data_IF_168601544461
#
_entry.id   IF_168601544461
#
_cell.length_a   1.000
_cell.length_b   1.000
_cell.length_c   1.000
_cell.angle_alpha   90.00
_cell.angle_beta   90.00
_cell.angle_gamma   90.00
#
_symmetry.space_group_name_H-M   'P 1'
#
loop_
_entity.id
_entity.type
_entity.pdbx_description
1 polymer ?
#
# COMPACT_ATOMS: atom_id res chain seq x y z
N UNK A 1 -9.89 11.63 5.20
CA UNK A 1 -9.24 10.47 5.99
C UNK A 1 -8.01 9.79 5.13
N UNK A 2 -7.46 8.96 5.23
CA UNK A 2 -6.49 7.65 4.52
C UNK A 2 -6.74 7.80 2.75
N UNK A 3 -8.34 7.17 3.00
CA UNK A 3 -8.57 7.09 1.36
C UNK A 3 -8.61 8.67 0.75
N UNK A 4 -9.26 9.34 1.42
CA UNK A 4 -9.00 10.43 0.62
C UNK A 4 -8.08 11.07 0.37
N UNK A 5 -7.43 10.89 1.12
CA UNK A 5 -5.57 11.38 0.56
C UNK A 5 -5.20 10.50 -0.44
N UNK A 6 -5.44 9.31 -0.62
CA UNK A 6 -4.72 8.30 -1.50
C UNK A 6 -5.99 8.63 -2.94
N UNK A 7 -7.10 9.04 -2.71
CA UNK A 7 -7.81 9.41 -3.54
C UNK A 7 -7.11 10.67 -4.85
N UNK A 8 -6.81 11.89 -3.53
CA UNK A 8 -6.50 13.35 -4.44
C UNK A 8 -4.80 12.29 -5.01
N UNK A 9 -4.16 11.43 -4.47
CA UNK A 9 -3.07 11.28 -4.83
C UNK A 9 -3.17 10.64 -6.48
N UNK A 10 -3.89 9.82 -6.63
CA UNK A 10 -4.75 9.11 -7.98
C UNK A 10 -4.81 10.05 -8.74
N UNK A 11 -5.96 10.95 -8.59
CA UNK A 11 -6.02 12.07 -9.19
C UNK A 11 -4.75 12.61 -9.92
N UNK A 12 -3.39 12.98 -8.80
CA UNK A 12 -2.46 13.57 -9.60
C UNK A 12 -1.66 13.37 -9.95
N UNK A 13 -1.50 11.47 -9.94
CA UNK A 13 -0.91 10.62 -10.63
C UNK A 13 -1.39 10.71 -12.27
N UNK A 14 -2.90 9.98 -12.01
CA UNK A 14 -3.15 10.16 -13.50
C UNK A 14 -3.03 11.03 -14.34
N UNK A 15 -3.24 11.90 -13.71
CA UNK A 15 -3.10 14.03 -15.04
C UNK A 15 -1.47 14.23 -14.93
N UNK A 16 -0.32 13.40 -14.02
CA UNK A 16 0.67 13.61 -15.06
C UNK A 16 1.25 12.38 -15.98
N UNK A 17 0.81 11.14 -15.62
CA UNK A 17 0.70 10.13 -16.52
C UNK A 17 0.28 10.03 -17.91
N UNK A 18 -1.34 10.63 -17.58
CA UNK A 18 -1.66 10.65 -19.03
C UNK A 18 -1.45 10.70 -20.35
N UNK A 19 -0.06 11.85 -20.86
CA UNK A 19 0.14 11.88 -21.94
C UNK A 19 1.50 10.39 -22.36
N UNK A 20 1.88 9.70 -21.59
CA UNK A 20 2.32 8.47 -21.43
C UNK A 20 1.95 7.57 -22.27
N UNK A 21 0.59 7.28 -21.71
CA UNK A 21 -0.76 6.55 -22.87
C UNK A 21 0.21 4.81 -22.50
N UNK A 22 0.83 4.95 -21.32
CA UNK A 22 0.85 3.11 -21.00
C UNK A 22 0.53 2.75 -19.44
N UNK A 23 0.18 1.76 -18.82
CA UNK A 23 0.00 1.21 -17.89
C UNK A 23 1.53 1.70 -17.06
N UNK A 24 0.59 2.49 -15.59
CA UNK A 24 1.33 2.49 -14.61
C UNK A 24 1.65 0.73 -13.42
N UNK A 25 3.05 0.90 -13.35
CA UNK A 25 3.43 -0.05 -12.26
C UNK A 25 4.26 0.95 -11.15
N UNK A 26 3.93 0.87 -9.69
CA UNK A 26 4.60 1.50 -8.89
C UNK A 26 5.89 -0.06 -8.16
N UNK A 27 7.23 0.63 -8.92
CA UNK A 27 8.26 -0.09 -8.50
C UNK A 27 8.49 -0.02 -6.91
N UNK A 28 8.09 0.42 -6.39
CA UNK A 28 8.03 0.37 -4.93
C UNK A 28 6.77 0.76 -4.17
N UNK A 29 6.44 0.62 -3.71
CA UNK A 29 5.00 1.32 -2.54
C UNK A 29 5.09 0.40 -0.84
N UNK A 30 5.09 1.44 0.38
CA UNK A 30 5.58 1.42 1.46
C UNK A 30 5.32 1.69 2.50
N UNK A 31 5.15 1.45 3.46
CA UNK A 31 4.62 2.17 4.84
C UNK A 31 5.97 1.30 5.92
N UNK A 32 6.51 2.58 6.74
CA UNK A 32 7.34 2.16 7.44
C UNK A 32 6.21 2.23 9.00
N UNK A 33 6.84 1.43 10.15
CA UNK A 33 5.79 1.79 11.47
C UNK A 33 6.46 2.55 12.26
N UNK A 34 5.97 4.02 11.74
CA UNK A 34 6.63 4.74 12.48
C UNK A 34 4.87 6.08 12.71
N UNK A 35 4.90 7.02 13.72
CA UNK A 35 4.27 7.80 13.69
C UNK A 35 4.06 9.29 12.84
N UNK A 36 3.28 9.36 12.52
CA UNK A 36 3.00 10.60 11.06
C UNK A 36 4.00 9.83 9.60
N UNK A 37 4.01 8.20 9.48
CA UNK A 37 4.69 8.00 8.21
C UNK A 37 3.67 8.52 7.01
N UNK A 38 2.44 8.35 7.34
CA UNK A 38 1.25 8.57 6.03
C UNK A 38 1.60 9.45 5.34
N UNK A 39 2.13 10.77 6.04
CA UNK A 39 2.81 11.77 5.22
C UNK A 39 4.28 11.93 4.25
N UNK A 40 5.23 11.04 5.25
CA UNK A 40 6.35 11.05 4.26
C UNK A 40 6.85 9.45 4.28
N UNK A 41 6.16 8.86 3.46
CA UNK A 41 5.79 6.95 3.80
C UNK A 41 7.45 6.74 3.29
N UNK A 42 8.26 7.43 2.57
CA UNK A 42 9.92 7.55 2.27
C UNK A 42 10.76 7.62 3.51
N UNK A 43 10.15 8.51 4.90
CA UNK A 43 10.98 8.57 5.65
C UNK A 43 11.18 8.12 6.98
N UNK A 44 12.32 6.55 6.37
CA UNK A 44 11.91 5.73 7.69
C UNK A 44 12.81 6.15 8.68
N UNK A 45 13.18 7.44 9.02
CA UNK A 45 13.66 8.21 10.47
C UNK A 45 12.74 9.10 10.75
N UNK A 46 11.22 9.06 10.47
CA UNK A 46 10.34 10.22 10.98
C UNK A 46 10.72 10.57 12.09
N UNK A 47 10.06 9.23 13.09
CA UNK A 47 10.12 9.09 14.40
C UNK A 47 10.60 7.56 14.93
N UNK A 48 11.65 7.23 14.53
CA UNK A 48 12.16 5.55 14.70
C UNK A 48 11.99 5.30 16.13
N UNK A 49 11.23 5.78 17.20
CA UNK A 49 11.79 5.39 18.53
C UNK A 49 10.19 5.18 18.91
N UNK A 50 9.48 5.65 17.90
CA UNK A 50 7.98 6.11 18.15
C UNK A 50 6.90 5.04 17.15
N UNK A 51 7.18 3.63 17.40
CA UNK A 51 6.82 2.88 16.54
C UNK A 51 4.96 2.89 16.82
N UNK A 52 4.36 3.33 15.93
CA UNK A 52 3.15 2.90 15.41
C UNK A 52 2.67 1.78 14.27
N UNK A 53 2.22 0.86 14.82
CA UNK A 53 1.96 -0.23 13.92
C UNK A 53 0.48 -0.12 13.41
N UNK A 54 -0.29 0.57 14.04
CA UNK A 54 -1.48 0.63 13.72
C UNK A 54 -1.64 1.68 12.26
N UNK A 55 -1.20 2.75 12.43
CA UNK A 55 -0.64 3.92 10.99
C UNK A 55 -0.56 2.77 9.71
N UNK A 56 0.67 2.35 9.77
CA UNK A 56 1.01 1.26 9.19
C UNK A 56 0.01 0.73 8.11
N UNK A 57 -1.00 -0.10 9.30
CA UNK A 57 -2.15 -1.03 8.94
C UNK A 57 -2.94 -0.39 8.50
N UNK A 58 -3.10 1.32 8.98
CA UNK A 58 -4.35 2.20 7.87
C UNK A 58 -3.54 3.08 6.91
N UNK A 59 -2.68 2.74 6.41
CA UNK A 59 -2.05 3.16 5.48
C UNK A 59 -1.77 2.41 4.33
N UNK A 60 -2.04 0.92 5.02
CA UNK A 60 -1.94 0.16 4.03
C UNK A 60 -3.49 -0.19 3.24
N UNK A 61 -4.37 -0.24 4.34
CA UNK A 61 -5.78 -0.71 3.93
C UNK A 61 -6.34 0.31 3.45
N UNK A 62 -6.03 1.77 3.83
CA UNK A 62 -6.25 2.86 2.43
C UNK A 62 -5.80 3.20 1.51
N UNK A 63 -4.65 2.16 0.58
CA UNK A 63 -4.15 2.34 -0.46
C UNK A 63 -4.53 0.75 -1.25
N UNK A 64 -4.85 -0.21 -0.71
CA UNK A 64 -5.73 -1.66 -0.81
C UNK A 64 -6.70 -1.11 -1.50
N UNK A 65 -7.73 -0.27 -1.00
CA UNK A 65 -9.19 0.82 -1.30
C UNK A 65 -9.16 1.06 -2.49
N UNK A 66 -8.31 2.07 -2.74
CA UNK A 66 -8.31 3.12 -3.85
C UNK A 66 -7.07 2.37 -4.91
N UNK A 67 -6.16 2.18 -4.97
CA UNK A 67 -4.93 1.77 -5.80
C UNK A 67 -6.01 0.51 -6.97
N UNK A 68 -6.75 -0.59 -6.78
CA UNK A 68 -7.09 -1.12 -7.26
C UNK A 68 -8.63 -0.55 -8.14
N UNK A 69 -8.85 0.82 -7.91
CA UNK A 69 -10.14 1.64 -8.74
C UNK A 69 -9.32 2.25 -10.05
N UNK A 70 -8.01 2.52 -9.90
CA UNK A 70 -7.04 3.17 -10.58
C UNK A 70 -7.23 2.27 -11.74
N UNK A 71 -7.81 2.13 -13.21
CA UNK A 71 -7.71 1.40 -14.09
C UNK A 71 -6.09 1.56 -14.70
N UNK A 72 -5.70 3.25 -14.74
CA UNK A 72 -4.30 3.21 -15.27
C UNK A 72 -3.29 2.43 -14.56
N UNK A 73 -3.32 1.99 -13.11
CA UNK A 73 -2.66 1.42 -12.53
C UNK A 73 -2.31 -0.18 -12.29
N UNK A 74 -1.59 -0.99 -13.03
CA UNK A 74 -1.37 -2.68 -13.02
C UNK A 74 -0.86 -3.07 -12.13
N UNK A 75 -0.39 -2.43 -11.01
CA UNK A 75 0.00 -3.17 -10.08
C UNK A 75 1.11 -2.52 -9.14
N UNK A 76 1.48 -2.78 -8.13
CA UNK A 76 2.68 -2.53 -7.23
C UNK A 76 3.58 -3.69 -6.64
N UNK A 77 4.97 -3.46 -6.21
CA UNK A 77 5.80 -4.15 -5.85
C UNK A 77 5.75 -3.33 -4.01
N UNK A 78 5.18 -4.26 -2.87
CA UNK A 78 5.31 -3.83 -1.73
C UNK A 78 6.54 -3.52 -1.05
N UNK A 79 7.31 -2.67 -0.74
CA UNK A 79 8.45 -2.29 0.21
C UNK A 79 8.08 -2.00 1.41
N UNK A 80 8.52 -2.81 2.77
CA UNK A 80 9.53 -4.49 1.94
C UNK A 80 8.53 -5.26 2.76
N UNK A 81 9.21 -6.60 2.66
CA UNK A 81 9.30 -7.71 3.38
C UNK A 81 10.64 -8.86 4.09
N UNK A 82 11.30 -7.75 4.53
CA UNK A 82 13.05 -8.16 4.41
C UNK A 82 12.91 -8.14 6.45
N UNK A 83 13.83 -8.66 6.75
CA UNK A 83 13.97 -9.09 8.15
C UNK A 83 12.95 -9.24 9.11
N UNK A 84 12.82 -9.67 10.60
CA UNK A 84 12.01 -10.35 11.32
C UNK A 84 10.80 -9.41 11.39
N UNK A 85 10.50 -8.39 11.73
CA UNK A 85 9.59 -7.19 11.97
C UNK A 85 9.27 -7.82 13.01
N UNK A 86 7.90 -7.28 13.48
CA UNK A 86 6.88 -7.58 14.97
C UNK A 86 6.55 -6.22 15.79
N UNK A 87 6.66 -6.49 16.82
CA UNK A 87 5.62 -5.54 17.45
C UNK A 87 6.83 -3.96 18.09
N UNK A 88 7.87 -4.17 18.05
CA UNK A 88 9.05 -3.90 18.21
C UNK A 88 10.09 -3.50 17.20
N UNK A 89 9.26 -3.40 16.10
CA UNK A 89 10.32 -3.13 14.48
C UNK A 89 9.48 -1.57 13.65
N UNK A 90 10.15 -0.65 13.89
CA UNK A 90 10.02 0.59 13.05
C UNK A 90 9.68 0.52 12.10
N UNK A 91 10.33 -0.45 11.16
CA UNK A 91 10.66 -0.49 9.80
C UNK A 91 9.87 -1.04 8.55
N UNK A 92 9.65 -1.39 7.53
CA UNK A 92 8.91 -1.42 6.42
C UNK A 92 7.79 -2.21 6.69
N UNK A 93 8.93 -3.79 7.00
CA UNK A 93 8.18 -5.21 7.02
C UNK A 93 6.90 -5.04 7.29
N UNK A 94 5.72 -6.11 7.21
CA UNK A 94 4.63 -6.04 7.85
C UNK A 94 5.02 -7.31 8.62
N UNK A 95 5.60 -7.84 8.36
CA UNK A 95 5.62 -9.35 9.59
C UNK A 95 5.37 -9.49 10.64
N UNK A 96 5.01 -10.15 11.17
CA UNK A 96 4.71 -9.65 12.37
C UNK A 96 3.43 -8.66 13.21
N UNK A 97 3.59 -8.03 12.19
CA UNK A 97 2.40 -6.75 12.55
C UNK A 97 0.90 -6.32 12.09
N UNK A 98 0.15 -5.89 12.38
CA UNK A 98 -1.25 -5.65 12.15
C UNK A 98 -1.62 -5.85 10.20
N UNK A 99 0.10 -4.97 9.90
CA UNK A 99 -0.92 -4.41 8.20
C UNK A 99 -0.45 -5.92 7.43
N UNK A 100 0.11 -6.97 8.18
CA UNK A 100 0.18 -8.33 7.13
C UNK A 100 -1.24 -8.49 7.03
N UNK A 101 -2.21 -8.57 7.58
CA UNK A 101 -4.00 -8.54 7.80
C UNK A 101 -3.99 -8.26 6.49
N UNK A 102 -4.04 -6.78 6.21
CA UNK A 102 -4.85 -5.99 5.15
C UNK A 102 -4.55 -7.29 4.02
N UNK A 103 -3.05 -7.19 3.67
CA UNK A 103 -2.67 -7.65 2.65
C UNK A 103 -3.08 -9.05 2.13
N UNK A 104 -3.54 -10.01 3.07
CA UNK A 104 -4.34 -11.07 3.10
C UNK A 104 -5.35 -11.14 2.89
N UNK A 105 -6.19 -10.22 3.58
CA UNK A 105 -7.38 -10.02 3.13
C UNK A 105 -7.86 -9.49 1.71
N UNK A 106 -7.06 -8.27 1.00
CA UNK A 106 -7.13 -7.98 -0.35
C UNK A 106 -6.47 -9.26 -1.19
N UNK A 107 -5.45 -10.45 -0.59
CA UNK A 107 -4.98 -11.30 -1.20
C UNK A 107 -6.14 -12.25 -2.04
N UNK A 108 -6.75 -12.43 -0.60
CA UNK A 108 -8.33 -13.47 -0.81
C UNK A 108 -8.96 -13.01 -1.67
N UNK A 109 -9.37 -11.53 -1.88
CA UNK A 109 -11.17 -10.74 -2.52
C UNK A 109 -10.05 -10.86 -4.05
N UNK A 110 -8.87 -10.37 -4.08
CA UNK A 110 -8.18 -10.82 -5.28
C UNK A 110 -8.26 -11.62 -6.06
N UNK A 111 -8.17 -12.82 -5.58
CA UNK A 111 -8.26 -14.21 -5.68
C UNK A 111 -9.62 -14.31 -6.20
N UNK A 112 -10.50 -14.85 -5.40
CA UNK A 112 -12.28 -14.86 -5.71
C UNK A 112 -12.12 -14.18 -7.20
N UNK A 113 -11.86 -12.87 -7.58
CA UNK A 113 -12.23 -11.81 -8.44
C UNK A 113 -11.66 -12.45 -9.82
N UNK A 114 -10.10 -13.01 -9.37
CA UNK A 114 -9.63 -13.54 -10.46
C UNK A 114 -10.41 -14.92 -11.43
N UNK A 115 -10.59 -15.70 -10.44
CA UNK A 115 -11.75 -17.15 -10.57
C UNK A 115 -12.76 -16.43 -11.19
N UNK A 116 -13.82 -15.45 -10.81
CA UNK A 116 -14.53 -15.20 -11.51
C UNK A 116 -14.59 -14.73 -13.53
N UNK A 117 -13.30 -13.80 -13.49
CA UNK A 117 -12.93 -13.14 -14.97
C UNK A 117 -12.71 -14.50 -15.76
N UNK A 118 -12.25 -15.39 -14.95
CA UNK A 118 -11.68 -16.69 -15.73
C UNK A 118 -12.95 -17.44 -15.97
N UNK A 119 -13.71 -17.40 -15.48
CA UNK A 119 -15.40 -18.37 -15.56
C UNK A 119 -16.10 -17.76 -16.96
N UNK A 120 -15.96 -16.66 -17.10
CA UNK A 120 -16.79 -15.53 -18.24
C UNK A 120 -15.96 -15.60 -19.59
N UNK A 121 -14.69 -16.58 -19.75
CA UNK A 121 -13.87 -16.58 -21.04
C UNK A 121 -14.28 -18.41 -21.42
#
# INVERSE_FOLDING_TARGET
>A
RLVDAWRRVGTKIERSVAHIRRPLFFTELGYASQEGINKDPWNYFIAVDDIDLGEQRDCFAAVLEVVPTLEFVHGAFWFDYFGEGGRGDSGYTPRGKPAIETWREWAAVECDRGIERSADR
#
